data_IF_597457438053
#
_entry.id   IF_597457438053
#
_cell.length_a   1.000
_cell.length_b   1.000
_cell.length_c   1.000
_cell.angle_alpha   90.00
_cell.angle_beta   90.00
_cell.angle_gamma   90.00
#
_symmetry.space_group_name_H-M   'P 1'
#
loop_
_entity.id
_entity.type
_entity.pdbx_description
1 polymer ?
#
# COMPACT_ATOMS: atom_id res chain seq x y z
N UNK A 1 11.83 0.36 -8.79
CA UNK A 1 11.01 -0.80 -8.78
C UNK A 1 10.96 -2.36 -9.10
N UNK A 2 11.37 -2.25 -10.47
CA UNK A 2 11.36 -3.46 -11.43
C UNK A 2 12.94 -3.34 -11.86
N UNK A 3 13.77 -2.59 -11.67
CA UNK A 3 15.26 -3.20 -12.73
C UNK A 3 15.96 -3.38 -10.89
N UNK A 4 17.26 -3.26 -11.49
CA UNK A 4 18.49 -3.76 -10.37
C UNK A 4 18.13 -2.91 -8.81
N UNK A 5 18.38 -3.43 -8.16
CA UNK A 5 18.16 -2.54 -6.85
C UNK A 5 17.20 -1.92 -6.29
N UNK A 6 15.66 -2.19 -7.27
CA UNK A 6 14.40 -1.82 -6.99
C UNK A 6 13.71 -1.96 -5.82
N UNK A 7 14.03 -2.80 -4.73
CA UNK A 7 13.66 -3.09 -3.12
C UNK A 7 13.34 -1.84 -3.04
N UNK A 8 15.09 -1.27 -2.87
CA UNK A 8 15.19 -0.23 -1.95
C UNK A 8 13.88 1.18 -2.78
N UNK A 9 13.84 1.27 -3.90
CA UNK A 9 12.91 2.07 -4.15
C UNK A 9 11.52 1.70 -3.94
N UNK A 10 10.88 0.53 -4.00
CA UNK A 10 9.60 0.03 -3.17
C UNK A 10 9.73 0.34 -1.56
N UNK A 11 10.45 0.00 -0.71
CA UNK A 11 10.38 0.22 0.55
C UNK A 11 10.81 2.16 0.78
N UNK A 12 11.22 3.05 -0.15
CA UNK A 12 10.84 4.54 -0.05
C UNK A 12 9.56 4.58 -0.36
N UNK A 13 9.18 3.93 -1.56
CA UNK A 13 7.57 4.37 -1.83
C UNK A 13 6.92 4.05 -0.86
N UNK A 14 6.88 2.90 0.21
CA UNK A 14 6.06 2.48 1.25
C UNK A 14 6.06 3.65 2.50
N UNK A 15 7.08 4.15 2.57
CA UNK A 15 7.28 4.79 3.81
C UNK A 15 6.50 6.08 3.54
N UNK A 16 6.54 6.49 1.86
CA UNK A 16 6.22 7.79 1.57
C UNK A 16 4.29 7.30 1.86
N UNK A 17 3.66 5.97 1.09
CA UNK A 17 2.52 5.91 1.61
C UNK A 17 1.80 5.94 3.26
N UNK A 18 3.05 5.34 3.92
CA UNK A 18 2.76 5.28 5.49
C UNK A 18 2.40 7.20 5.55
N UNK A 19 3.22 7.95 5.45
CA UNK A 19 3.34 9.34 6.05
C UNK A 19 1.52 10.04 5.24
N UNK A 20 0.96 9.67 3.85
CA UNK A 20 -0.12 9.77 3.85
C UNK A 20 -1.38 8.66 3.89
N UNK A 21 -1.09 8.31 5.00
CA UNK A 21 -2.12 6.74 5.29
C UNK A 21 -3.99 7.45 5.15
N UNK A 22 -3.83 8.38 6.37
CA UNK A 22 -5.52 9.17 6.66
C UNK A 22 -6.21 9.57 4.98
N UNK A 23 -4.98 9.88 4.42
CA UNK A 23 -5.31 10.83 3.02
C UNK A 23 -5.96 9.67 2.15
N UNK A 24 -5.00 8.82 1.85
CA UNK A 24 -5.67 7.54 1.14
C UNK A 24 -6.89 7.01 1.65
N UNK A 25 -6.88 6.23 3.06
CA UNK A 25 -8.08 5.88 3.24
C UNK A 25 -9.59 6.47 3.50
N UNK A 26 -9.04 7.78 3.37
CA UNK A 26 -10.50 8.62 3.02
C UNK A 26 -10.97 8.35 1.42
N UNK A 27 -10.17 8.22 0.53
CA UNK A 27 -10.17 7.99 -0.94
C UNK A 27 -10.51 6.53 -1.42
N UNK A 28 -10.35 5.52 -0.41
CA UNK A 28 -10.44 4.16 -0.68
C UNK A 28 -11.38 3.85 -0.51
N UNK A 29 -12.75 4.18 -0.85
CA UNK A 29 -14.04 3.63 -0.70
C UNK A 29 -15.10 3.71 0.31
N UNK A 30 -15.87 4.18 0.33
CA UNK A 30 -16.83 4.21 1.20
C UNK A 30 -17.24 2.85 2.03
N UNK A 31 -17.16 2.75 3.29
CA UNK A 31 -18.02 1.70 4.08
C UNK A 31 -16.63 1.18 4.48
N UNK A 32 -15.05 1.45 4.65
CA UNK A 32 -13.77 0.78 4.41
C UNK A 32 -13.93 0.14 6.25
N UNK A 33 -14.14 1.04 6.76
CA UNK A 33 -14.34 0.93 8.63
C UNK A 33 -14.71 -0.78 8.98
N UNK A 34 -15.43 -0.91 7.91
CA UNK A 34 -15.86 -2.27 8.02
C UNK A 34 -15.48 -3.58 7.65
N UNK A 35 -14.32 -3.47 6.88
CA UNK A 35 -13.64 -4.53 6.62
C UNK A 35 -12.32 -4.16 6.83
N UNK A 36 -11.35 -3.15 7.35
CA UNK A 36 -10.18 -2.76 7.69
C UNK A 36 -9.84 -2.71 9.32
N UNK A 37 -10.03 -4.16 9.66
CA UNK A 37 -10.29 -4.86 11.37
C UNK A 37 -9.49 -5.13 11.66
N UNK A 38 -8.11 -5.15 10.91
CA UNK A 38 -7.12 -5.98 11.37
C UNK A 38 -7.72 -7.62 11.60
N UNK A 39 -8.91 -8.10 11.35
CA UNK A 39 -9.45 -9.19 10.71
C UNK A 39 -8.87 -9.47 10.00
N UNK A 40 -9.30 -11.05 9.51
CA UNK A 40 -10.00 -11.56 8.00
C UNK A 40 -8.78 -11.53 6.86
N UNK A 41 -7.94 -11.31 7.24
CA UNK A 41 -6.77 -10.93 6.62
C UNK A 41 -6.50 -8.94 5.96
N UNK A 42 -6.82 -8.78 7.01
CA UNK A 42 -7.10 -7.08 6.35
C UNK A 42 -6.25 -6.72 7.72
N UNK A 43 -5.61 -5.18 7.56
CA UNK A 43 -5.22 -4.44 8.62
C UNK A 43 -6.03 -3.80 9.09
N UNK A 44 -6.17 -2.94 10.11
CA UNK A 44 -6.92 -2.12 11.09
C UNK A 44 -7.03 -0.56 10.23
N UNK A 45 -7.88 0.17 10.20
CA UNK A 45 -8.01 1.06 9.71
C UNK A 45 -7.20 2.57 9.70
N UNK A 46 -6.80 2.25 11.24
CA UNK A 46 -6.52 3.50 11.80
C UNK A 46 -4.74 2.95 11.92
N UNK A 47 -4.45 1.81 11.73
CA UNK A 47 -2.72 1.95 11.47
C UNK A 47 -1.97 1.25 10.02
N UNK A 48 -1.09 2.18 10.12
CA UNK A 48 -0.16 1.80 8.75
C UNK A 48 0.78 0.50 8.97
N UNK A 49 0.71 -0.55 8.45
CA UNK A 49 1.90 -1.66 8.45
C UNK A 49 2.46 -2.49 7.03
N UNK A 50 3.10 -2.30 7.12
CA UNK A 50 4.24 -3.22 5.56
C UNK A 50 4.42 -4.55 6.50
N UNK A 51 4.63 -5.64 5.17
CA UNK A 51 5.63 -7.08 5.81
C UNK A 51 5.73 -7.93 4.59
N UNK A 52 6.86 -8.85 4.17
CA UNK A 52 7.20 -9.42 3.23
C UNK A 52 5.87 -10.73 3.43
N UNK A 53 5.52 -11.27 2.74
CA UNK A 53 4.47 -12.29 2.69
C UNK A 53 3.41 -12.15 3.94
N UNK A 54 3.28 -10.90 4.17
CA UNK A 54 1.86 -10.51 5.43
C UNK A 54 0.67 -10.15 4.94
N UNK A 55 -0.01 -11.04 5.00
CA UNK A 55 -1.87 -10.59 4.50
C UNK A 55 -2.29 -10.01 5.37
N UNK A 56 -2.00 -9.84 6.81
CA UNK A 56 -2.55 -8.92 7.85
C UNK A 56 -2.25 -7.37 7.64
N UNK A 57 -1.00 -7.46 6.72
CA UNK A 57 -0.37 -5.68 6.55
C UNK A 57 -1.46 -5.18 5.79
N UNK A 58 -1.10 -3.63 5.73
CA UNK A 58 -1.80 -2.52 5.14
C UNK A 58 -1.23 -2.73 3.70
N UNK A 59 0.20 -2.40 3.17
CA UNK A 59 1.12 -2.97 2.51
C UNK A 59 1.68 -4.27 2.39
N UNK A 60 1.49 -5.64 1.62
CA UNK A 60 2.12 -6.46 1.25
C UNK A 60 3.29 -6.40 0.36
N UNK A 61 4.17 -6.84 0.42
CA UNK A 61 5.64 -7.43 -0.46
C UNK A 61 5.64 -8.81 -0.94
N UNK A 62 5.71 -9.79 -2.07
CA UNK A 62 5.66 -11.22 -2.05
C UNK A 62 7.05 -11.30 -1.84
N UNK A 63 7.14 -12.71 -1.49
CA UNK A 63 8.71 -13.43 -1.29
C UNK A 63 9.58 -13.65 -2.36
N UNK A 64 9.05 -13.33 -3.93
CA UNK A 64 10.01 -13.28 -4.90
C UNK A 64 10.31 -11.92 -5.16
N UNK A 65 9.20 -10.77 -4.94
CA UNK A 65 9.99 -9.63 -5.14
C UNK A 65 11.44 -9.27 -3.85
N UNK A 66 11.19 -9.54 -2.87
CA UNK A 66 12.41 -9.15 -1.56
C UNK A 66 13.07 -10.73 -2.32
N UNK A 67 13.10 -11.42 -2.60
CA UNK A 67 14.11 -12.64 -3.07
C UNK A 67 14.81 -12.39 -4.16
N UNK A 68 14.30 -11.66 -4.92
CA UNK A 68 15.25 -10.90 -6.58
C UNK A 68 15.01 -9.51 -6.05
N UNK A 69 15.44 -8.93 -5.17
CA UNK A 69 15.57 -7.47 -5.38
C UNK A 69 15.14 -6.60 -5.62
N UNK A 70 14.18 -6.90 -6.30
CA UNK A 70 13.00 -5.82 -7.29
C UNK A 70 12.21 -6.62 -7.70
N UNK A 71 10.48 -5.77 -8.16
CA UNK A 71 9.40 -6.28 -7.98
C UNK A 71 8.28 -5.60 -8.31
N UNK A 72 7.70 -5.76 -6.86
CA UNK A 72 6.33 -4.95 -7.11
C UNK A 72 6.00 -5.20 -5.52
N UNK A 73 4.69 -3.99 -4.71
CA UNK A 73 4.40 -4.35 -3.69
C UNK A 73 2.90 -4.30 -3.90
N UNK A 74 1.92 -4.44 -3.15
CA UNK A 74 0.21 -4.86 -2.94
C UNK A 74 0.10 -3.74 -1.88
N UNK A 75 -0.79 -2.94 -2.11
CA UNK A 75 -1.64 -2.16 -1.26
C UNK A 75 -3.09 -2.70 -1.15
N UNK A 76 -3.20 -2.94 0.18
CA UNK A 76 -4.58 -3.75 0.17
C UNK A 76 -5.34 -3.15 0.84
N UNK A 77 -5.24 -2.10 1.32
CA UNK A 77 -6.48 -0.59 1.70
C UNK A 77 -7.80 -0.74 1.10
N UNK A 78 -7.49 -0.57 -0.47
CA UNK A 78 -8.71 -0.23 -0.93
C UNK A 78 -9.72 -1.10 -0.81
N UNK A 79 -10.70 -0.58 -0.62
CA UNK A 79 -12.15 -1.37 -1.10
C UNK A 79 -12.47 -1.42 -2.22
N UNK A 80 -13.55 -2.40 -2.11
CA UNK A 80 -13.79 -3.44 -3.49
C UNK A 80 -15.08 -2.33 -3.99
N UNK A 81 -15.66 -1.59 -3.75
CA UNK A 81 -16.33 -0.04 -4.46
C UNK A 81 -15.33 0.89 -4.41
N UNK A 82 -13.89 1.05 -4.55
CA UNK A 82 -12.60 1.88 -5.15
C UNK A 82 -13.10 2.29 -6.14
N UNK A 83 -12.95 3.72 -6.39
CA UNK A 83 -12.70 4.60 -7.74
C UNK A 83 -11.40 4.06 -8.04
N UNK A 84 -10.83 3.41 -9.27
CA UNK A 84 -9.37 3.01 -10.37
C UNK A 84 -9.00 4.59 -10.31
N UNK A 85 -10.14 5.47 -10.68
CA UNK A 85 -8.77 6.53 -10.83
C UNK A 85 -8.55 7.50 -10.15
N UNK A 86 -8.70 7.40 -9.00
CA UNK A 86 -8.83 7.88 -7.88
C UNK A 86 -7.52 7.39 -7.24
N UNK A 87 -7.65 6.03 -6.40
CA UNK A 87 -6.61 4.94 -6.13
C UNK A 87 -5.87 5.19 -7.16
N UNK A 88 -5.15 5.06 -8.28
CA UNK A 88 -4.38 4.67 -9.24
C UNK A 88 -3.35 5.72 -9.29
N UNK A 89 -4.09 7.32 -9.62
CA UNK A 89 -3.14 8.50 -9.65
C UNK A 89 -3.14 9.18 -7.94
N UNK A 90 -3.45 8.41 -7.40
CA UNK A 90 -2.98 8.91 -6.08
C UNK A 90 -1.74 8.04 -5.13
N UNK A 91 -1.88 6.65 -5.32
CA UNK A 91 -0.71 6.11 -5.59
C UNK A 91 0.46 6.54 -6.53
N UNK A 92 0.11 6.74 -7.09
CA UNK A 92 1.34 7.77 -8.47
C UNK A 92 1.71 8.91 -8.01
N UNK A 93 1.05 10.25 -7.36
CA UNK A 93 1.31 10.97 -6.97
C UNK A 93 2.12 10.84 -5.59
N UNK A 94 1.75 9.93 -4.78
CA UNK A 94 2.19 10.17 -3.53
C UNK A 94 3.76 9.31 -3.79
N UNK A 95 4.12 8.45 -4.90
CA UNK A 95 5.14 7.43 -4.85
C UNK A 95 5.98 8.35 -5.70
N UNK A 96 5.54 8.86 -6.75
CA UNK A 96 6.37 9.95 -7.66
C UNK A 96 6.61 11.59 -7.52
N UNK A 97 5.46 12.07 -7.60
CA UNK A 97 5.28 13.80 -7.54
C UNK A 97 5.74 14.42 -6.07
N UNK A 98 5.02 13.97 -5.05
CA UNK A 98 5.04 14.25 -3.38
C UNK A 98 6.45 14.06 -2.79
N UNK A 99 6.47 15.08 -2.58
CA UNK A 99 7.37 15.37 -1.54
C UNK A 99 7.28 15.57 -0.23
N UNK A 100 7.61 14.82 1.29
CA UNK A 100 7.21 14.95 2.09
C UNK A 100 7.82 16.57 2.80
#
# INVERSE_FOLDING_TARGET
MRNDGGYEIIKTAIEKLKLRHKEHISAYGEGNERRLTGKHETADINTFSWGVANRGASVRVGRDTEKDGKGYFEDRRPASNMDPYVVTSMIAETTILWKP
#
